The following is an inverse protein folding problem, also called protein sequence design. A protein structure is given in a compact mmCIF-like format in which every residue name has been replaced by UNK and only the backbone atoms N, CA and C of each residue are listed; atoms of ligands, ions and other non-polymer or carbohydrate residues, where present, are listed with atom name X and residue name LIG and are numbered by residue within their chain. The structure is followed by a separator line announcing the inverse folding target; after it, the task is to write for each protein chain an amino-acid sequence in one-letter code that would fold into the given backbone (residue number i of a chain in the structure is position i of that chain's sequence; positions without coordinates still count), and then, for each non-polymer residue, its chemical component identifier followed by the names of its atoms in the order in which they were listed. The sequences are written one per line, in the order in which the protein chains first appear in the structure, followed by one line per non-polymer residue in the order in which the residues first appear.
data_IF_811297164584
#
_entry.id   IF_811297164584
#
_cell.length_a   1.000
_cell.length_b   1.000
_cell.length_c   1.000
_cell.angle_alpha   90.00
_cell.angle_beta   90.00
_cell.angle_gamma   90.00
#
_symmetry.space_group_name_H-M   'P 1'
#
loop_
_entity.id
_entity.type
_entity.pdbx_description
1 polymer ?
#
# COMPACT_ATOMS: atom_id res chain seq x y z
N UNK A 1 -12.50 -13.00 27.40
CA UNK A 1 -12.58 -14.35 26.39
C UNK A 1 -12.69 -14.28 24.80
N UNK A 2 -12.03 -14.55 24.01
CA UNK A 2 -12.06 -14.32 22.75
C UNK A 2 -13.69 -15.38 22.43
N UNK A 3 -13.84 -14.12 21.46
CA UNK A 3 -15.35 -14.68 20.83
C UNK A 3 -14.87 -15.23 19.57
N UNK A 4 -15.15 -15.98 18.76
CA UNK A 4 -14.82 -16.56 17.25
C UNK A 4 -16.20 -16.81 16.45
N UNK A 5 -16.51 -16.53 15.03
CA UNK A 5 -17.27 -16.35 14.26
C UNK A 5 -17.39 -17.78 13.50
N UNK A 6 -18.30 -18.43 13.87
CA UNK A 6 -17.79 -20.02 13.05
C UNK A 6 -19.49 -19.93 11.80
N UNK A 7 -19.47 -21.11 11.01
CA UNK A 7 -21.01 -21.22 10.02
C UNK A 7 -21.47 -22.17 11.07
N UNK A 8 -22.48 -22.37 11.06
CA UNK A 8 -23.04 -23.27 11.43
C UNK A 8 -23.53 -24.46 10.28
N UNK A 9 -23.35 -25.78 11.25
CA UNK A 9 -22.97 -26.90 9.56
C UNK A 9 -24.51 -27.57 9.12
N UNK A 10 -25.67 -26.85 9.57
CA UNK A 10 -27.22 -27.10 9.07
C UNK A 10 -27.35 -25.69 8.15
N UNK A 11 -27.32 -25.04 9.10
CA UNK A 11 -28.12 -23.93 8.84
C UNK A 11 -27.30 -23.11 8.07
N UNK A 12 -26.09 -23.08 7.75
CA UNK A 12 -25.16 -22.51 7.32
C UNK A 12 -24.66 -21.02 7.96
N UNK A 13 -25.53 -20.22 8.78
CA UNK A 13 -25.84 -19.21 9.52
C UNK A 13 -24.52 -18.54 10.68
N UNK A 14 -23.95 -17.74 10.24
CA UNK A 14 -22.80 -17.28 10.79
C UNK A 14 -23.04 -17.03 12.27
N UNK A 15 -22.50 -18.03 13.32
CA UNK A 15 -22.65 -17.72 15.32
C UNK A 15 -21.41 -17.32 15.57
N UNK A 16 -21.44 -16.84 16.90
CA UNK A 16 -20.79 -16.47 17.77
C UNK A 16 -20.64 -17.52 19.10
N UNK A 17 -19.37 -18.15 18.87
CA UNK A 17 -19.36 -18.94 19.92
C UNK A 17 -17.89 -18.35 20.72
N UNK A 18 -17.39 -18.58 21.70
CA UNK A 18 -16.32 -18.54 22.93
C UNK A 18 -15.42 -19.61 22.40
N UNK A 19 -14.10 -19.02 22.53
CA UNK A 19 -12.94 -19.80 21.80
C UNK A 19 -13.02 -20.74 22.86
N UNK A 20 -13.45 -21.62 23.01
CA UNK A 20 -13.49 -23.06 24.49
C UNK A 20 -14.01 -23.96 24.35
N UNK A 21 -13.63 -24.97 24.36
CA UNK A 21 -14.11 -26.41 23.63
C UNK A 21 -15.26 -26.86 24.35
N UNK A 22 -16.25 -26.99 24.18
CA UNK A 22 -17.56 -27.15 24.70
C UNK A 22 -19.01 -27.49 23.65
N UNK A 23 -20.06 -27.58 24.06
CA UNK A 23 -21.54 -27.70 23.18
C UNK A 23 -21.74 -26.54 23.27
N UNK A 24 -22.10 -26.04 22.01
CA UNK A 24 -22.91 -24.82 21.58
C UNK A 24 -24.36 -24.75 21.18
N UNK A 25 -25.29 -23.85 21.53
CA UNK A 25 -26.10 -23.98 20.93
C UNK A 25 -26.45 -22.43 19.35
N UNK A 26 -26.76 -23.22 18.56
CA UNK A 26 -27.06 -22.83 17.43
C UNK A 26 -28.40 -21.13 17.81
N UNK A 27 -28.41 -20.14 17.53
CA UNK A 27 -28.90 -19.00 18.05
C UNK A 27 -30.33 -19.57 16.86
N UNK A 28 -29.80 -20.16 15.63
CA UNK A 28 -31.01 -20.04 14.58
C UNK A 28 -31.54 -21.40 14.21
N UNK A 29 -31.47 -22.67 14.31
CA UNK A 29 -31.50 -24.23 14.31
C UNK A 29 -31.61 -24.80 15.19
N UNK A 30 -31.36 -24.11 16.46
CA UNK A 30 -31.36 -24.78 17.97
C UNK A 30 -30.58 -26.02 17.69
N UNK A 31 -30.02 -26.49 17.27
CA UNK A 31 -28.81 -27.62 17.15
C UNK A 31 -27.93 -27.52 17.84
N UNK A 32 -27.44 -28.70 18.19
CA UNK A 32 -26.03 -28.32 19.18
C UNK A 32 -25.11 -28.69 18.39
N UNK A 33 -23.96 -27.37 18.28
CA UNK A 33 -22.51 -27.69 17.69
C UNK A 33 -21.64 -28.24 18.99
N UNK A 34 -20.78 -29.27 18.12
CA UNK A 34 -19.64 -29.94 19.39
C UNK A 34 -18.65 -29.23 18.77
N UNK A 35 -17.39 -28.32 19.79
CA UNK A 35 -16.38 -27.42 19.61
C UNK A 35 -15.52 -28.11 20.11
N UNK A 36 -14.42 -29.19 19.57
CA UNK A 36 -13.45 -29.66 19.94
C UNK A 36 -12.44 -29.05 20.01
N UNK A 37 -11.11 -29.56 21.26
CA UNK A 37 -9.63 -29.20 20.82
C UNK A 37 -9.16 -29.05 19.33
N UNK A 38 -9.50 -30.24 18.66
CA UNK A 38 -9.09 -30.58 17.32
C UNK A 38 -9.42 -29.18 16.23
N UNK A 39 -10.76 -29.54 16.59
CA UNK A 39 -11.46 -28.11 15.29
C UNK A 39 -10.98 -26.60 15.90
N UNK A 40 -10.33 -26.48 17.23
CA UNK A 40 -10.35 -25.15 17.85
C UNK A 40 -8.68 -25.04 16.85
N UNK A 41 -7.81 -25.79 16.49
CA UNK A 41 -6.87 -25.91 16.28
C UNK A 41 -6.75 -25.71 15.02
N UNK A 42 -7.98 -26.44 13.89
CA UNK A 42 -7.65 -26.19 12.65
C UNK A 42 -8.27 -24.65 12.30
N UNK A 43 -8.99 -24.12 13.31
CA UNK A 43 -9.40 -22.55 13.03
C UNK A 43 -8.05 -22.12 13.08
N UNK A 44 -7.45 -22.16 14.01
CA UNK A 44 -6.26 -20.92 14.33
C UNK A 44 -5.61 -21.70 13.17
N UNK A 45 -5.16 -22.14 12.43
CA UNK A 45 -4.50 -22.53 11.40
C UNK A 45 -5.22 -22.23 9.78
N UNK A 46 -6.44 -22.19 9.55
CA UNK A 46 -7.42 -21.86 8.77
C UNK A 46 -7.21 -19.95 8.65
N UNK A 47 -6.94 -19.68 9.78
CA UNK A 47 -7.26 -17.95 10.22
C UNK A 47 -5.70 -17.78 9.54
N UNK A 48 -4.68 -18.21 10.16
CA UNK A 48 -3.17 -17.44 9.80
C UNK A 48 -3.08 -18.03 8.46
N UNK A 49 -3.49 -18.89 7.80
CA UNK A 49 -3.32 -19.35 6.26
C UNK A 49 -3.88 -18.08 5.71
N UNK A 50 -5.48 -17.58 5.83
CA UNK A 50 -6.44 -16.56 5.43
C UNK A 50 -5.43 -15.02 5.62
N UNK A 51 -5.08 -14.91 6.74
CA UNK A 51 -4.46 -13.53 7.25
C UNK A 51 -3.09 -13.49 5.63
N UNK A 52 -2.33 -14.76 5.42
CA UNK A 52 -1.34 -15.00 4.52
C UNK A 52 -1.36 -14.62 3.47
N UNK A 53 -2.66 -15.16 2.98
CA UNK A 53 -3.09 -15.20 1.58
C UNK A 53 -4.01 -13.01 0.76
N UNK A 54 -4.09 -12.64 2.44
CA UNK A 54 -5.03 -11.56 2.45
C UNK A 54 -3.57 -10.43 2.06
N UNK A 55 -2.63 -10.71 2.52
CA UNK A 55 -1.47 -9.78 3.14
C UNK A 55 -0.78 -10.07 1.32
N UNK A 56 -0.66 -11.26 0.80
CA UNK A 56 -0.09 -11.41 -0.57
C UNK A 56 -0.79 -10.55 -1.64
N UNK A 57 -1.94 -10.93 -1.28
CA UNK A 57 -3.08 -9.81 -2.58
C UNK A 57 -2.89 -8.57 -2.23
N UNK A 58 -2.62 -7.87 -1.23
CA UNK A 58 -2.46 -6.63 -0.90
C UNK A 58 -1.12 -5.64 -1.48
N UNK A 59 -0.27 -6.81 -0.92
CA UNK A 59 1.02 -6.18 -1.48
C UNK A 59 1.18 -6.24 -2.90
N UNK A 60 0.26 -7.19 -3.97
CA UNK A 60 -0.09 -6.95 -5.41
C UNK A 60 -0.40 -6.20 -5.63
N UNK A 61 -2.12 -5.54 -5.02
CA UNK A 61 -2.89 -4.50 -5.11
C UNK A 61 -1.68 -3.34 -5.41
N UNK A 62 -1.20 -2.88 -4.23
CA UNK A 62 -0.51 -1.68 -3.83
C UNK A 62 0.58 -1.63 -4.78
N UNK A 63 1.70 -2.68 -5.34
CA UNK A 63 2.35 -2.38 -6.85
C UNK A 63 1.54 -2.43 -7.76
N UNK A 64 0.48 -2.80 -8.37
CA UNK A 64 -0.42 -2.39 -8.98
C UNK A 64 -0.57 -1.63 -9.11
N UNK A 65 -1.24 -0.56 -8.16
CA UNK A 65 -1.32 0.80 -7.89
C UNK A 65 -0.45 1.91 -8.00
N UNK A 66 0.62 1.70 -7.54
CA UNK A 66 1.68 2.57 -7.85
C UNK A 66 2.09 2.44 -9.23
N UNK A 67 2.36 1.18 -10.08
CA UNK A 67 2.82 1.15 -11.68
C UNK A 67 1.49 1.95 -12.41
N UNK A 68 0.56 1.56 -11.93
CA UNK A 68 -0.22 2.62 -12.51
C UNK A 68 -0.37 4.24 -12.55
N UNK A 69 -0.24 4.51 -11.19
CA UNK A 69 -0.32 5.86 -10.78
C UNK A 69 1.51 6.19 -11.66
N UNK A 70 2.17 5.97 -11.84
CA UNK A 70 3.04 6.35 -12.68
C UNK A 70 3.17 6.99 -13.50
N UNK A 71 2.39 5.55 -14.23
CA UNK A 71 2.43 5.20 -15.99
C UNK A 71 1.30 6.53 -16.20
N UNK A 72 0.33 7.01 -15.56
CA UNK A 72 -0.57 8.04 -15.52
C UNK A 72 -0.10 9.38 -15.16
N UNK A 73 0.68 9.23 -14.54
CA UNK A 73 1.16 10.93 -13.93
C UNK A 73 2.69 10.93 -15.12
N UNK A 74 3.15 9.64 -15.65
CA UNK A 74 4.05 9.91 -16.96
C UNK A 74 3.46 10.41 -18.08
N UNK A 75 2.19 9.59 -18.13
CA UNK A 75 1.13 10.99 -19.80
C UNK A 75 0.87 11.67 -19.00
N UNK A 76 0.56 12.00 -18.38
CA UNK A 76 -0.11 13.69 -17.88
C UNK A 76 1.21 14.75 -18.14
N UNK A 77 2.55 14.22 -17.55
CA UNK A 77 3.53 14.82 -17.40
C UNK A 77 3.83 15.20 -19.21
N UNK A 78 3.53 14.32 -20.21
CA UNK A 78 3.82 13.95 -21.50
C UNK A 78 3.14 14.56 -22.26
N UNK A 79 1.43 14.44 -21.60
CA UNK A 79 0.95 15.82 -22.22
C UNK A 79 1.34 16.98 -22.00
N UNK A 80 1.23 17.59 -20.48
CA UNK A 80 1.17 18.75 -20.19
C UNK A 80 2.24 19.46 -20.80
N UNK A 81 3.59 18.34 -21.31
CA UNK A 81 5.23 18.80 -21.60
C UNK A 81 4.71 19.22 -23.69
N UNK A 82 3.73 18.30 -23.85
CA UNK A 82 3.57 18.72 -25.43
C UNK A 82 2.46 20.02 -25.34
N UNK A 83 1.55 20.33 -24.63
CA UNK A 83 0.57 21.51 -24.98
C UNK A 83 1.10 22.74 -24.55
N UNK A 84 2.73 23.18 -23.43
CA UNK A 84 3.43 23.49 -23.40
C UNK A 84 4.35 23.90 -24.54
N UNK A 85 5.22 23.09 -25.31
CA UNK A 85 5.80 22.80 -26.51
C UNK A 85 4.80 23.61 -27.36
N UNK A 86 3.58 23.87 -27.51
CA UNK A 86 2.57 24.23 -28.31
C UNK A 86 2.48 25.33 -28.16
N UNK A 87 3.19 25.93 -27.12
CA UNK A 87 2.58 27.23 -26.33
C UNK A 87 3.56 28.19 -27.30
N UNK A 88 3.00 29.60 -27.61
CA UNK A 88 4.05 30.07 -27.78
C UNK A 88 5.07 31.16 -27.05
N UNK A 89 4.87 30.83 -25.94
CA UNK A 89 5.80 31.40 -24.77
C UNK A 89 6.62 30.52 -24.18
N UNK A 90 6.75 29.49 -24.73
CA UNK A 90 7.28 28.37 -24.34
C UNK A 90 9.43 28.59 -24.59
N UNK A 91 9.52 29.39 -25.39
CA UNK A 91 10.88 30.04 -25.33
C UNK A 91 11.73 30.90 -24.22
N UNK A 92 10.37 31.43 -23.33
CA UNK A 92 10.51 32.32 -22.34
C UNK A 92 11.08 30.87 -20.76
N UNK A 93 9.86 29.92 -21.24
CA UNK A 93 10.10 28.86 -19.82
C UNK A 93 11.29 28.56 -19.58
N UNK A 94 12.00 28.11 -20.70
CA UNK A 94 13.51 28.06 -20.76
C UNK A 94 14.68 28.86 -20.35
N UNK A 95 13.90 30.37 -20.95
CA UNK A 95 14.92 31.22 -20.75
C UNK A 95 15.07 31.49 -19.04
N UNK A 96 13.94 31.34 -18.26
CA UNK A 96 13.30 31.85 -17.09
C UNK A 96 13.98 30.38 -16.19
N UNK A 97 14.07 29.52 -16.81
CA UNK A 97 14.84 27.87 -15.92
C UNK A 97 16.43 28.09 -16.03
N UNK A 98 16.89 28.64 -16.86
CA UNK A 98 18.42 29.15 -17.52
C UNK A 98 19.01 30.07 -16.18
N UNK A 99 18.23 31.17 -16.41
CA UNK A 99 18.37 32.23 -15.20
C UNK A 99 18.46 31.50 -14.31
N UNK A 100 17.31 30.96 -13.92
CA UNK A 100 17.24 30.51 -12.05
C UNK A 100 18.28 29.65 -11.92
N UNK A 101 19.05 28.81 -12.89
CA UNK A 101 19.96 27.65 -13.03
C UNK A 101 21.39 28.60 -12.54
N UNK A 102 21.57 29.91 -13.45
CA UNK A 102 22.51 30.53 -13.38
C UNK A 102 22.59 31.56 -11.96
N UNK A 103 21.62 31.96 -11.45
CA UNK A 103 21.30 32.40 -10.08
C UNK A 103 21.80 31.37 -8.87
N UNK A 104 20.96 30.31 -9.46
CA UNK A 104 21.38 28.97 -8.56
C UNK A 104 23.53 28.51 -8.65
N UNK A 105 23.52 28.90 -9.89
CA UNK A 105 25.27 28.77 -9.84
C UNK A 105 25.91 29.54 -9.21
N UNK A 106 25.75 30.45 -9.01
CA UNK A 106 26.32 31.31 -7.51
C UNK A 106 26.58 30.10 -6.28
N UNK A 107 25.90 29.54 -5.75
CA UNK A 107 26.09 28.33 -5.09
C UNK A 107 26.99 27.15 -5.25
N UNK A 108 27.37 27.23 -6.84
CA UNK A 108 28.17 26.08 -7.09
C UNK A 108 30.08 27.04 -6.87
N UNK A 109 29.86 28.29 -7.02
CA UNK A 109 31.07 28.99 -6.50
C UNK A 109 31.63 28.85 -5.20
N UNK A 110 30.42 28.76 -4.12
CA UNK A 110 31.34 28.74 -2.71
C UNK A 110 31.49 27.29 -2.73
N UNK A 111 30.68 26.01 -3.08
CA UNK A 111 31.66 24.64 -2.96
C UNK A 111 33.36 24.28 -4.13
N UNK A 112 33.04 25.18 -4.98
CA UNK A 112 34.33 25.04 -5.75
C UNK A 112 35.41 25.92 -4.61
N UNK A 113 35.11 26.76 -3.92
CA UNK A 113 36.03 27.51 -3.43
C UNK A 113 36.64 27.05 -1.80
N UNK A 114 36.02 26.32 -1.37
CA UNK A 114 35.72 25.33 0.18
C UNK A 114 36.44 24.28 -0.61
N UNK A 115 36.49 23.67 -1.66
CA UNK A 115 37.11 22.07 -2.53
C UNK A 115 38.95 23.06 -2.42
N UNK A 116 38.60 23.74 -2.76
CA UNK A 116 40.03 24.47 -3.08
C UNK A 116 40.83 24.95 -1.84
N UNK A 117 40.47 25.77 -0.88
CA UNK A 117 40.89 25.55 0.30
C UNK A 117 41.60 24.78 0.72
N UNK A 118 40.33 23.39 0.84
CA UNK A 118 40.22 21.95 1.41
C UNK A 118 41.90 21.40 0.51
N UNK A 119 42.06 21.51 -0.33
CA UNK A 119 43.24 20.82 -0.94
C UNK A 119 44.48 21.93 -0.46
N UNK A 120 44.46 22.78 -0.08
CA UNK A 120 45.80 23.88 0.38
C UNK A 120 45.87 23.31 1.71
N UNK A 121 45.68 22.61 2.50
CA UNK A 121 46.12 22.37 3.41
C UNK A 121 46.61 20.24 3.23
#
# INVERSE_FOLDING_TARGET
MKKLVIKCPKCKKKMKIMDKPAKYRCPHCKEVYKYTKSKQAINKVLTIFKDAGQTMVDIKNNIKNKYNMSKNTYKYMKQVKKNMKNNPNWSNYHKEQREMKDVTGAKKGFKGFMDKLKKRK
#
